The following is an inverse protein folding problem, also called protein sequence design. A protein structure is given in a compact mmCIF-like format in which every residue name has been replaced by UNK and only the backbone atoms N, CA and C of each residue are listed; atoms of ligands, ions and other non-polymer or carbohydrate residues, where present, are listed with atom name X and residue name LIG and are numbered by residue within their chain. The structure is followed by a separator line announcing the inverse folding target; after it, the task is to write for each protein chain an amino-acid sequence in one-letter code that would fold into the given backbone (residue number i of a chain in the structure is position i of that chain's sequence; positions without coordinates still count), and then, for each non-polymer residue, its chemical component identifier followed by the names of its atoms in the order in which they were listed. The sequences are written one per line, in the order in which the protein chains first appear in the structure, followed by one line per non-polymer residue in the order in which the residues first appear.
data_IF_218312783803
#
_entry.id   IF_218312783803
#
_cell.length_a   1.000
_cell.length_b   1.000
_cell.length_c   1.000
_cell.angle_alpha   90.00
_cell.angle_beta   90.00
_cell.angle_gamma   90.00
#
_symmetry.space_group_name_H-M   'P 1'
#
loop_
_entity.id
_entity.type
_entity.pdbx_description
1 polymer ?
#
# COMPACT_ATOMS: atom_id res chain seq x y z
N UNK A 1 -7.76 19.91 -17.33
CA UNK A 1 -6.94 18.70 -17.02
C UNK A 1 -7.04 18.23 -15.58
N UNK A 2 -6.86 16.90 -15.69
CA UNK A 2 -7.31 16.04 -13.73
C UNK A 2 -6.31 16.04 -12.98
N UNK A 3 -6.28 17.22 -11.51
CA UNK A 3 -5.49 16.94 -10.60
C UNK A 3 -5.64 15.83 -10.30
N UNK A 4 -5.22 14.76 -10.51
CA UNK A 4 -5.47 13.76 -9.82
C UNK A 4 -4.01 13.44 -9.38
N UNK A 5 -4.20 13.60 -8.30
CA UNK A 5 -2.97 13.31 -7.37
C UNK A 5 -2.33 12.09 -8.08
N UNK A 6 -0.52 11.74 -7.86
CA UNK A 6 -0.27 10.42 -7.22
C UNK A 6 -0.84 9.39 -6.84
N UNK A 7 -0.97 8.21 -7.10
CA UNK A 7 -1.82 7.42 -5.83
C UNK A 7 -0.50 6.56 -5.23
N UNK A 8 -0.88 7.33 -3.59
CA UNK A 8 0.76 6.23 -2.69
C UNK A 8 0.15 5.74 -1.35
N UNK A 9 0.32 5.00 -1.49
CA UNK A 9 -0.06 3.92 -0.01
C UNK A 9 0.96 3.61 0.74
N UNK A 10 0.68 3.94 1.82
CA UNK A 10 1.95 3.82 3.04
C UNK A 10 0.98 2.56 4.31
N UNK A 11 1.94 1.57 4.46
CA UNK A 11 1.03 0.43 5.39
C UNK A 11 2.65 0.71 6.21
N UNK A 12 2.05 0.31 7.68
CA UNK A 12 2.35 0.37 8.49
C UNK A 12 2.52 -1.17 9.18
N UNK A 13 3.81 -2.10 9.02
CA UNK A 13 3.87 -3.59 9.64
C UNK A 13 3.55 -3.38 11.28
N UNK A 14 2.92 -4.83 11.67
CA UNK A 14 2.44 -5.10 13.01
C UNK A 14 3.73 -5.21 13.78
N UNK A 15 4.15 -5.01 14.93
CA UNK A 15 5.04 -5.19 15.81
C UNK A 15 5.44 -6.58 16.26
N UNK A 16 4.12 -6.85 16.60
CA UNK A 16 3.99 -8.76 17.38
C UNK A 16 3.69 -9.10 15.71
N UNK A 17 3.33 -9.00 14.77
CA UNK A 17 3.40 -9.74 13.68
C UNK A 17 3.32 -9.03 11.67
N UNK A 18 4.87 -9.19 11.92
CA UNK A 18 5.43 -8.42 10.43
C UNK A 18 4.70 -8.70 9.06
N UNK A 19 4.22 -9.66 9.25
CA UNK A 19 3.24 -10.32 7.70
C UNK A 19 1.90 -9.42 7.98
N UNK A 20 1.62 -8.59 9.02
CA UNK A 20 0.08 -7.89 8.99
C UNK A 20 0.51 -6.69 8.83
N UNK A 21 -0.64 -5.96 8.83
CA UNK A 21 -1.02 -4.62 8.17
C UNK A 21 -1.15 -4.07 9.92
N UNK A 22 -0.56 -3.05 10.69
CA UNK A 22 -1.13 -2.63 11.57
C UNK A 22 -2.04 -1.30 11.22
N UNK A 23 -1.45 -0.33 10.49
CA UNK A 23 -2.26 0.73 9.65
C UNK A 23 -1.32 0.85 8.31
N UNK A 24 -2.42 1.85 7.82
CA UNK A 24 -2.36 2.17 6.27
C UNK A 24 -3.17 3.82 6.07
N UNK A 25 -2.28 4.36 5.10
CA UNK A 25 -2.53 5.71 4.67
C UNK A 25 -2.90 5.69 3.23
N UNK A 26 -3.57 6.34 1.78
CA UNK A 26 -3.68 6.48 1.12
C UNK A 26 -4.32 7.90 0.62
N UNK A 27 -3.05 8.10 -0.37
CA UNK A 27 -3.23 9.71 -0.86
C UNK A 27 -3.57 9.18 -2.46
N UNK A 28 -4.80 9.71 -2.78
CA UNK A 28 -5.41 8.96 -3.95
C UNK A 28 -6.36 8.23 -3.94
N UNK A 29 -6.36 7.18 -4.88
CA UNK A 29 -7.45 5.98 -4.99
C UNK A 29 -6.76 4.42 -4.38
N UNK A 30 -5.84 4.32 -4.46
CA UNK A 30 -5.48 2.66 -4.33
C UNK A 30 -5.93 1.92 -4.99
N UNK A 31 -6.87 1.95 -6.19
CA UNK A 31 -7.29 1.22 -6.92
C UNK A 31 -6.88 0.38 -8.15
N UNK A 32 -7.19 -1.15 -8.24
CA UNK A 32 -8.05 -1.22 -7.86
C UNK A 32 -7.86 -2.13 -6.45
N UNK A 33 -6.96 -2.04 -5.55
CA UNK A 33 -6.10 -2.60 -4.62
C UNK A 33 -6.42 -2.27 -3.16
N UNK A 34 -7.62 -1.04 -2.79
CA UNK A 34 -7.90 -0.94 -2.00
C UNK A 34 -8.47 -1.89 -0.73
N UNK A 35 -9.60 -2.57 -1.32
CA UNK A 35 -9.88 -3.74 -0.68
C UNK A 35 -8.69 -4.97 -0.05
N UNK A 36 -7.99 -4.91 -0.47
CA UNK A 36 -7.05 -5.50 0.34
C UNK A 36 -6.32 -4.86 1.57
N UNK A 37 -6.60 -3.57 1.66
CA UNK A 37 -6.12 -2.63 2.29
C UNK A 37 -7.07 -2.39 3.87
N UNK A 38 -6.69 -3.56 4.58
CA UNK A 38 -7.27 -3.64 5.99
C UNK A 38 -6.57 -4.06 6.76
N UNK A 39 -6.64 -3.53 8.28
CA UNK A 39 -5.88 -3.73 9.60
C UNK A 39 -6.03 -4.60 10.20
N UNK A 40 -5.26 -6.05 10.25
CA UNK A 40 -4.63 -7.30 10.53
C UNK A 40 -4.69 -8.10 9.24
N UNK A 41 -4.82 -7.93 7.72
CA UNK A 41 -4.66 -8.72 6.97
C UNK A 41 -3.45 -8.93 6.66
N UNK A 42 -2.88 -9.52 5.79
CA UNK A 42 -1.65 -9.82 5.39
C UNK A 42 -0.59 -8.77 4.18
N UNK A 43 -0.40 -8.55 4.36
CA UNK A 43 0.50 -7.46 3.50
C UNK A 43 0.48 -8.27 2.02
N UNK A 44 1.02 -9.69 1.92
CA UNK A 44 1.67 -10.05 0.82
C UNK A 44 0.43 -9.96 -0.31
N UNK A 45 -1.17 -10.39 -0.11
CA UNK A 45 -2.06 -9.60 -0.80
C UNK A 45 -2.47 -8.52 -1.42
N UNK A 46 -1.78 -7.26 -0.69
CA UNK A 46 -1.49 -5.73 -0.78
C UNK A 46 -0.28 -5.73 -1.87
N UNK A 47 0.64 -6.53 -1.65
CA UNK A 47 1.93 -6.40 -2.75
C UNK A 47 1.71 -6.87 -3.66
N UNK A 48 0.74 -8.13 -3.72
CA UNK A 48 0.75 -8.12 -4.98
C UNK A 48 -0.04 -7.98 -5.85
N UNK A 49 -1.25 -7.56 -5.63
CA UNK A 49 -2.19 -6.58 -5.89
C UNK A 49 -1.51 -5.20 -6.58
N UNK A 50 -0.89 -4.12 -5.47
CA UNK A 50 0.38 -3.33 -6.02
C UNK A 50 0.69 -3.55 -7.34
N UNK A 51 1.68 -4.20 -7.12
CA UNK A 51 2.63 -4.89 -8.07
C UNK A 51 1.81 -5.12 -9.18
N UNK A 52 1.06 -5.97 -9.59
CA UNK A 52 0.51 -6.28 -10.61
C UNK A 52 -0.33 -5.40 -11.46
N UNK A 53 -0.64 -4.05 -10.46
CA UNK A 53 -0.94 -2.52 -11.15
C UNK A 53 -0.24 -1.32 -11.09
N UNK A 54 0.77 -2.23 -11.14
CA UNK A 54 2.16 -0.42 -11.85
C UNK A 54 2.71 0.42 -10.53
N UNK A 55 2.30 0.05 -9.09
CA UNK A 55 2.90 0.39 -8.18
C UNK A 55 4.02 0.05 -8.12
N UNK A 56 4.92 0.31 -7.42
CA UNK A 56 6.51 0.78 -7.07
C UNK A 56 6.16 0.99 -5.82
N UNK A 57 7.27 0.15 -5.16
CA UNK A 57 7.47 0.19 -3.75
C UNK A 57 9.13 0.56 -3.27
N UNK A 58 8.55 1.42 -1.59
CA UNK A 58 9.88 1.40 -1.23
C UNK A 58 9.74 0.72 0.12
N UNK A 59 11.02 0.16 0.61
CA UNK A 59 10.99 -0.38 2.02
C UNK A 59 11.78 0.52 3.31
N UNK A 60 10.88 0.76 4.25
CA UNK A 60 11.55 1.35 5.55
C UNK A 60 11.57 -0.36 6.21
N UNK A 61 11.88 0.01 7.67
CA UNK A 61 12.08 -0.89 8.70
C UNK A 61 10.80 -1.04 8.93
N UNK A 62 10.22 -0.60 9.63
CA UNK A 62 8.80 -1.03 9.64
C UNK A 62 7.39 -0.61 8.72
N UNK A 63 7.57 -0.12 7.57
CA UNK A 63 6.68 0.40 6.88
C UNK A 63 7.12 -0.23 5.44
N UNK A 64 6.04 0.01 4.59
CA UNK A 64 6.12 -0.28 2.89
C UNK A 64 5.34 1.13 2.31
N UNK A 65 6.29 1.85 1.21
CA UNK A 65 5.40 2.98 0.95
C UNK A 65 5.27 2.11 -0.49
N UNK A 66 4.47 2.00 -1.39
CA UNK A 66 3.85 1.96 -2.86
C UNK A 66 3.45 3.07 -3.04
N UNK A 67 3.47 3.65 -4.36
CA UNK A 67 3.60 4.43 -5.43
C UNK A 67 3.70 4.30 -6.74
N UNK A 68 2.41 4.58 -7.33
CA UNK A 68 2.26 4.63 -9.06
C UNK A 68 2.91 6.03 -9.71
N UNK A 69 3.77 5.60 -9.99
CA UNK A 69 4.02 7.10 -10.87
C UNK A 69 3.32 7.34 -12.28
N UNK A 70 3.38 8.29 -12.78
CA UNK A 70 2.70 8.45 -14.07
C UNK A 70 3.01 9.27 -14.78
#
# INVERSE_FOLDING_TARGET
MSNKRPDVVIIVRDEDNFENIAKFEIIGSASPCREFLRVGAPISDVVLCMVRNGFVNAQAENAVIFFRPR
#
